data_IF_422970478454
#
_entry.id   IF_422970478454
#
_cell.length_a   1.000
_cell.length_b   1.000
_cell.length_c   1.000
_cell.angle_alpha   90.00
_cell.angle_beta   90.00
_cell.angle_gamma   90.00
#
_symmetry.space_group_name_H-M   'P 1'
#
loop_
_entity.id
_entity.type
_entity.pdbx_description
1 polymer ?
#
# COMPACT_ATOMS: atom_id res chain seq x y z
N UNK A 1 -28.90 -18.18 -34.27
CA UNK A 1 -28.03 -19.21 -34.08
C UNK A 1 -26.66 -19.52 -34.10
N UNK A 2 -25.88 -19.52 -33.66
CA UNK A 2 -24.36 -19.85 -34.21
C UNK A 2 -24.19 -21.15 -33.81
N UNK A 3 -23.75 -21.95 -35.20
CA UNK A 3 -23.77 -23.46 -34.75
C UNK A 3 -22.27 -24.19 -34.14
N UNK A 4 -22.26 -24.41 -32.88
CA UNK A 4 -21.10 -25.05 -32.53
C UNK A 4 -20.26 -26.12 -33.05
N UNK A 5 -19.16 -25.86 -33.57
CA UNK A 5 -18.14 -26.74 -34.41
C UNK A 5 -18.11 -28.11 -33.73
N UNK A 6 -17.90 -28.74 -34.24
CA UNK A 6 -17.36 -30.00 -33.14
C UNK A 6 -15.99 -30.33 -32.79
N UNK A 7 -14.94 -29.14 -33.41
CA UNK A 7 -13.38 -28.79 -32.86
C UNK A 7 -13.92 -28.40 -31.31
N UNK A 8 -14.85 -27.02 -31.53
CA UNK A 8 -15.20 -26.37 -30.12
C UNK A 8 -15.52 -27.37 -28.79
N UNK A 9 -17.05 -27.89 -29.48
CA UNK A 9 -17.54 -28.95 -28.30
C UNK A 9 -16.18 -30.02 -27.97
N UNK A 10 -15.25 -30.40 -28.64
CA UNK A 10 -14.25 -31.53 -28.47
C UNK A 10 -13.43 -31.10 -27.10
N UNK A 11 -12.75 -29.66 -27.78
CA UNK A 11 -11.70 -28.72 -26.86
C UNK A 11 -12.17 -28.72 -25.41
N UNK A 12 -13.83 -27.65 -25.43
CA UNK A 12 -14.80 -27.83 -24.14
C UNK A 12 -14.65 -28.88 -23.53
N UNK A 13 -14.91 -30.19 -24.04
CA UNK A 13 -15.07 -31.51 -23.71
C UNK A 13 -13.78 -31.68 -22.41
N UNK A 14 -12.62 -31.49 -23.27
CA UNK A 14 -10.93 -31.71 -22.93
C UNK A 14 -10.58 -30.99 -22.06
N UNK A 15 -11.24 -29.79 -21.92
CA UNK A 15 -10.74 -28.73 -20.49
C UNK A 15 -11.52 -29.21 -19.85
N UNK A 16 -12.88 -29.43 -19.74
CA UNK A 16 -14.18 -29.99 -18.26
C UNK A 16 -13.11 -31.51 -18.04
N UNK A 17 -12.76 -32.36 -18.88
CA UNK A 17 -11.90 -33.50 -18.00
C UNK A 17 -10.87 -33.11 -17.66
N UNK A 18 -9.99 -32.31 -18.35
CA UNK A 18 -8.75 -32.00 -17.66
C UNK A 18 -9.08 -31.30 -16.42
N UNK A 19 -9.74 -30.46 -16.16
CA UNK A 19 -10.44 -29.54 -15.14
C UNK A 19 -11.02 -31.05 -13.66
N UNK A 20 -12.03 -31.30 -14.62
CA UNK A 20 -12.18 -32.76 -13.47
C UNK A 20 -11.15 -33.83 -12.95
N UNK A 21 -10.55 -34.08 -13.65
CA UNK A 21 -9.31 -34.82 -13.33
C UNK A 21 -8.02 -34.33 -12.39
N UNK A 22 -7.91 -33.27 -12.71
CA UNK A 22 -6.52 -32.22 -11.90
C UNK A 22 -7.66 -31.90 -10.50
N UNK A 23 -9.07 -31.84 -10.38
CA UNK A 23 -9.66 -31.51 -9.54
C UNK A 23 -9.73 -32.89 -8.45
N UNK A 24 -10.16 -34.09 -9.13
CA UNK A 24 -9.98 -35.64 -8.12
C UNK A 24 -8.65 -35.74 -8.04
N UNK A 25 -7.66 -34.89 -8.69
CA UNK A 25 -6.60 -35.60 -8.22
C UNK A 25 -5.66 -34.83 -7.38
N UNK A 26 -5.96 -33.66 -7.08
CA UNK A 26 -5.95 -32.87 -5.80
C UNK A 26 -6.77 -32.67 -4.75
N UNK A 27 -7.75 -33.45 -5.28
CA UNK A 27 -8.42 -33.61 -3.62
C UNK A 27 -8.49 -35.32 -2.63
N UNK A 28 -7.52 -36.16 -4.34
CA UNK A 28 -7.59 -37.21 -3.51
C UNK A 28 -5.99 -37.58 -3.06
N UNK A 29 -4.84 -36.93 -3.60
CA UNK A 29 -4.02 -37.34 -3.17
C UNK A 29 -3.00 -35.84 -2.20
N UNK A 30 -3.97 -34.87 -1.70
CA UNK A 30 -3.88 -33.88 -0.92
C UNK A 30 -2.56 -33.05 -1.35
N UNK A 31 -1.68 -32.64 -2.56
CA UNK A 31 -1.02 -32.02 -3.30
C UNK A 31 -1.67 -30.88 -3.49
N UNK A 32 -1.99 -30.06 -2.74
CA UNK A 32 -2.28 -28.21 -3.32
C UNK A 32 -0.66 -28.11 -3.48
N UNK A 33 -0.22 -27.30 -4.50
CA UNK A 33 0.63 -26.67 -4.96
C UNK A 33 1.23 -25.18 -3.70
N UNK A 34 2.23 -25.79 -3.60
CA UNK A 34 2.48 -24.60 -2.21
C UNK A 34 2.33 -22.78 -2.76
N UNK A 35 1.78 -22.74 -3.84
CA UNK A 35 1.43 -21.07 -4.08
C UNK A 35 -0.28 -21.36 -3.72
N UNK A 36 -0.80 -21.96 -3.59
CA UNK A 36 -2.57 -22.30 -3.65
C UNK A 36 -2.14 -22.20 -1.71
N UNK A 37 -1.29 -22.15 -0.70
CA UNK A 37 -1.34 -22.29 0.19
C UNK A 37 -0.28 -20.46 1.17
N UNK A 38 0.15 -20.31 -0.09
CA UNK A 38 0.88 -18.90 0.26
C UNK A 38 -0.06 -17.54 0.51
N UNK A 39 -0.19 -17.41 1.75
CA UNK A 39 -1.21 -16.28 2.20
C UNK A 39 -0.60 -14.99 1.45
N UNK A 40 -1.95 -13.86 0.48
CA UNK A 40 -1.77 -13.04 -0.94
C UNK A 40 -0.75 -12.24 0.16
N UNK A 41 -0.07 -11.64 -0.50
CA UNK A 41 0.41 -10.13 -0.19
C UNK A 41 -0.20 -9.26 0.56
N UNK A 42 0.09 -8.51 1.52
CA UNK A 42 -0.66 -7.57 1.75
C UNK A 42 -0.80 -6.26 0.46
N UNK A 43 -1.89 -5.13 1.05
CA UNK A 43 -2.13 -4.08 -0.28
C UNK A 43 -1.25 -3.23 0.44
N UNK A 44 -1.20 -3.16 1.34
CA UNK A 44 -0.24 -1.96 2.35
C UNK A 44 0.64 -2.78 3.24
N UNK A 45 1.98 -2.33 2.94
CA UNK A 45 2.94 -2.82 4.66
C UNK A 45 3.08 -1.55 4.91
N UNK A 46 3.47 -1.26 6.96
CA UNK A 46 4.18 -0.37 7.08
C UNK A 46 5.22 -0.81 7.98
N UNK A 47 6.66 -0.66 7.29
CA UNK A 47 7.87 -0.54 7.85
C UNK A 47 8.19 0.24 9.33
N UNK A 48 8.47 -0.57 10.30
CA UNK A 48 8.25 0.54 11.23
C UNK A 48 9.70 0.48 12.37
N UNK A 49 10.42 1.41 12.18
CA UNK A 49 12.15 1.22 12.76
C UNK A 49 12.91 2.25 13.44
N UNK A 50 14.02 2.76 13.87
CA UNK A 50 14.48 3.27 14.63
C UNK A 50 15.38 4.38 14.18
N UNK A 51 15.90 5.42 14.86
CA UNK A 51 16.98 6.38 14.84
C UNK A 51 18.05 5.56 13.74
N UNK A 52 18.48 4.16 14.06
CA UNK A 52 19.64 4.05 13.27
C UNK A 52 19.31 3.20 11.93
N UNK A 53 18.10 3.04 12.00
CA UNK A 53 18.02 2.53 10.84
C UNK A 53 18.04 3.12 9.52
N UNK A 54 18.90 2.92 8.67
CA UNK A 54 18.54 3.60 7.08
C UNK A 54 18.15 3.42 6.26
N UNK A 55 17.50 4.45 5.37
CA UNK A 55 16.61 4.79 4.55
C UNK A 55 16.14 3.36 3.80
N UNK A 56 17.93 2.69 3.29
CA UNK A 56 17.61 0.99 2.79
C UNK A 56 17.03 0.10 3.59
N UNK A 57 17.06 0.20 4.42
CA UNK A 57 16.76 -0.67 5.49
C UNK A 57 15.16 -0.21 5.72
N UNK A 58 14.71 0.66 5.96
CA UNK A 58 13.25 0.97 5.49
C UNK A 58 12.52 0.55 4.88
N UNK A 59 12.98 0.76 2.87
CA UNK A 59 12.90 0.15 2.10
C UNK A 59 12.64 -1.42 1.85
N UNK A 60 13.72 -1.80 2.40
CA UNK A 60 13.53 -3.40 2.01
C UNK A 60 12.55 -3.66 3.19
N UNK A 61 12.56 -3.24 4.38
CA UNK A 61 11.02 -3.76 5.06
C UNK A 61 10.36 -3.54 4.98
N UNK A 62 10.10 -2.96 4.35
CA UNK A 62 8.44 -1.97 3.27
C UNK A 62 8.13 -3.18 2.18
N UNK A 63 9.27 -3.30 1.62
CA UNK A 63 9.21 -4.20 0.41
C UNK A 63 9.01 -6.05 0.17
N UNK A 64 9.51 -6.30 1.72
CA UNK A 64 9.65 -7.89 1.78
C UNK A 64 8.76 -8.46 1.70
N UNK A 65 7.53 -8.05 2.82
CA UNK A 65 6.43 -8.69 3.22
C UNK A 65 5.34 -8.33 1.19
N UNK A 66 5.16 -7.33 0.73
CA UNK A 66 4.72 -7.27 0.05
C UNK A 66 5.30 -8.14 -1.42
N UNK A 67 6.09 -8.82 -1.48
CA UNK A 67 7.04 -9.69 -2.15
C UNK A 67 8.11 -9.35 -3.29
N UNK A 68 8.60 -8.69 -2.48
CA UNK A 68 10.08 -7.77 -3.22
C UNK A 68 9.80 -6.44 -4.14
N UNK A 69 10.97 -5.95 -4.53
CA UNK A 69 10.94 -5.19 -5.76
C UNK A 69 10.38 -5.70 -7.30
N UNK A 70 10.84 -7.25 -7.28
CA UNK A 70 10.71 -7.76 -8.19
C UNK A 70 9.45 -8.67 -8.41
N UNK A 71 8.40 -8.18 -7.65
CA UNK A 71 7.07 -8.22 -7.55
C UNK A 71 5.88 -7.37 -9.08
N UNK A 72 7.18 -6.34 -9.10
CA UNK A 72 6.21 -4.97 -9.52
C UNK A 72 7.99 -4.80 -10.60
N UNK A 73 9.18 -4.72 -10.83
CA UNK A 73 9.91 -4.72 -11.61
C UNK A 73 10.63 -6.09 -12.07
N UNK A 74 10.58 -6.24 -13.76
CA UNK A 74 10.70 -7.30 -14.04
C UNK A 74 11.78 -7.24 -15.46
N UNK A 75 13.05 -7.66 -15.31
CA UNK A 75 14.21 -7.70 -16.44
C UNK A 75 13.77 -6.76 -17.78
N UNK A 76 14.34 -6.22 -18.58
CA UNK A 76 13.85 -5.46 -19.71
C UNK A 76 13.08 -4.75 -19.74
N UNK A 77 11.99 -4.29 -18.14
CA UNK A 77 11.40 -3.40 -18.43
C UNK A 77 12.01 -1.48 -18.45
N UNK A 78 11.65 -0.68 -18.87
CA UNK A 78 11.38 0.73 -18.43
C UNK A 78 10.94 1.26 -16.99
N UNK A 79 10.98 1.54 -16.00
CA UNK A 79 10.58 1.99 -14.65
C UNK A 79 10.68 3.43 -14.73
N UNK A 80 9.58 3.68 -14.25
CA UNK A 80 9.46 5.75 -14.76
C UNK A 80 9.53 5.27 -12.82
N UNK A 81 10.62 6.48 -11.70
CA UNK A 81 10.09 6.87 -10.80
C UNK A 81 9.79 8.48 -10.61
N UNK A 82 8.59 8.59 -9.75
CA UNK A 82 8.32 9.80 -9.58
C UNK A 82 8.70 9.90 -7.72
N UNK A 83 9.77 10.65 -7.32
CA UNK A 83 10.07 11.56 -6.21
C UNK A 83 9.13 12.99 -6.25
N UNK A 84 9.31 13.42 -4.69
CA UNK A 84 9.28 14.56 -4.68
C UNK A 84 10.02 15.79 -4.94
N UNK A 85 10.40 16.29 -6.22
CA UNK A 85 11.63 17.50 -6.17
C UNK A 85 10.62 18.74 -6.47
N UNK A 86 9.45 19.10 -5.87
CA UNK A 86 9.17 20.09 -5.79
C UNK A 86 9.65 21.30 -5.15
N UNK A 87 10.65 21.13 -4.05
CA UNK A 87 11.16 22.28 -3.17
C UNK A 87 12.40 22.10 -3.43
N UNK A 88 13.54 23.70 -3.29
CA UNK A 88 14.91 23.98 -3.22
C UNK A 88 15.48 23.97 -1.41
N UNK A 89 14.84 23.01 -0.85
CA UNK A 89 15.08 22.92 0.51
C UNK A 89 16.40 21.35 0.61
N UNK A 90 16.86 21.78 1.85
CA UNK A 90 17.92 20.35 2.03
C UNK A 90 16.94 19.47 2.64
N UNK A 91 18.08 18.44 2.40
CA UNK A 91 17.67 16.91 2.77
C UNK A 91 17.37 17.02 4.44
N UNK A 92 16.33 16.38 4.35
CA UNK A 92 15.86 15.77 5.59
C UNK A 92 14.88 16.68 6.77
N UNK A 93 14.64 18.02 5.69
CA UNK A 93 13.44 19.02 5.90
C UNK A 93 12.13 18.51 5.76
N UNK A 94 11.87 17.01 5.22
CA UNK A 94 10.55 16.65 4.82
C UNK A 94 9.70 17.54 3.81
N UNK A 95 10.59 18.19 2.90
CA UNK A 95 10.32 18.96 2.01
C UNK A 95 9.99 18.37 0.75
N UNK A 96 11.29 18.11 0.29
CA UNK A 96 11.38 16.92 -0.92
C UNK A 96 12.05 15.44 -0.44
N UNK A 97 11.81 14.84 -1.47
CA UNK A 97 12.31 13.02 -1.01
C UNK A 97 13.89 12.83 -0.44
N UNK A 98 13.99 12.53 0.47
CA UNK A 98 15.29 11.84 1.15
C UNK A 98 15.99 11.02 -0.07
N UNK A 99 17.18 11.75 -0.21
CA UNK A 99 18.00 11.76 -1.74
C UNK A 99 18.62 9.85 -1.62
N UNK A 100 18.74 9.59 -0.34
CA UNK A 100 19.85 8.03 0.14
C UNK A 100 18.18 7.28 -0.22
N UNK A 101 16.82 7.60 0.27
CA UNK A 101 16.05 6.65 0.05
C UNK A 101 15.83 6.35 -1.25
N UNK A 102 15.86 7.43 -1.93
CA UNK A 102 15.49 7.65 -3.64
C UNK A 102 17.31 6.76 -4.29
N UNK A 103 18.04 7.12 -3.83
CA UNK A 103 19.28 6.32 -4.16
C UNK A 103 18.91 4.91 -4.19
N UNK A 104 18.63 4.29 -3.05
CA UNK A 104 18.59 2.93 -1.79
C UNK A 104 17.41 2.23 -3.38
N UNK A 105 15.99 3.00 -3.59
CA UNK A 105 14.84 2.36 -4.77
C UNK A 105 15.74 2.06 -5.88
N UNK A 106 16.46 3.35 -6.45
CA UNK A 106 17.45 3.05 -8.24
C UNK A 106 18.11 2.15 -8.14
N UNK A 107 18.80 1.19 -6.86
CA UNK A 107 19.75 0.69 -6.71
C UNK A 107 18.98 -1.05 -6.81
N UNK A 108 17.80 -0.89 -5.87
CA UNK A 108 16.73 -2.13 -5.78
C UNK A 108 16.18 -2.52 -7.39
N UNK A 109 15.98 -1.60 -8.09
CA UNK A 109 15.71 -1.27 -9.72
C UNK A 109 16.15 -1.86 -10.46
N UNK A 110 17.87 -1.84 -9.96
CA UNK A 110 18.98 -1.85 -11.44
C UNK A 110 18.77 -3.23 -10.91
N UNK A 111 19.25 -3.86 -9.49
CA UNK A 111 19.36 -5.26 -9.45
C UNK A 111 18.02 -5.82 -9.61
N UNK A 112 16.83 -5.79 -9.86
CA UNK A 112 15.52 -6.00 -10.25
C UNK A 112 15.53 -6.23 -12.19
N UNK A 113 16.72 -5.78 -12.55
CA UNK A 113 16.90 -5.92 -13.86
C UNK A 113 16.44 -4.98 -14.86
N UNK A 114 16.06 -3.66 -14.64
CA UNK A 114 15.09 -3.05 -14.97
C UNK A 114 16.24 -2.09 -16.36
N UNK A 115 15.85 -2.20 -17.20
CA UNK A 115 16.24 -1.88 -19.24
C UNK A 115 16.55 -0.31 -18.40
N UNK A 116 15.81 0.61 -18.57
CA UNK A 116 15.76 2.12 -18.14
C UNK A 116 15.35 2.43 -16.67
N UNK A 117 15.76 3.44 -16.29
CA UNK A 117 15.56 3.57 -15.00
C UNK A 117 15.02 5.30 -15.44
N UNK A 118 13.70 5.99 -15.64
CA UNK A 118 13.67 7.44 -15.91
C UNK A 118 13.04 7.79 -14.27
N UNK A 119 13.57 9.00 -13.86
CA UNK A 119 13.03 10.11 -12.55
C UNK A 119 12.42 10.81 -13.56
N UNK A 120 10.89 11.15 -12.95
CA UNK A 120 10.56 12.48 -13.37
C UNK A 120 9.39 13.10 -12.25
N UNK A 121 9.48 14.43 -12.55
CA UNK A 121 8.51 15.21 -11.52
C UNK A 121 8.43 16.45 -12.09
N UNK A 122 7.34 17.30 -12.24
CA UNK A 122 7.24 18.77 -12.35
C UNK A 122 7.23 19.60 -11.24
N UNK A 123 8.79 20.21 -11.32
CA UNK A 123 8.60 21.11 -10.12
C UNK A 123 8.21 21.85 -9.55
N UNK A 124 8.28 22.76 -9.06
CA UNK A 124 7.26 23.60 -8.32
C UNK A 124 8.12 25.43 -8.28
N UNK A 125 9.21 25.12 -8.48
CA UNK A 125 10.82 25.76 -8.68
C UNK A 125 11.40 26.02 -9.67
N UNK A 126 11.40 27.05 -10.57
CA UNK A 126 12.05 26.97 -11.75
C UNK A 126 13.19 27.72 -11.64
N UNK A 127 14.32 27.51 -12.30
CA UNK A 127 14.52 26.10 -13.11
C UNK A 127 14.68 24.88 -12.07
N UNK A 128 14.43 23.39 -12.90
CA UNK A 128 14.02 22.57 -12.02
C UNK A 128 15.49 22.07 -11.16
N UNK A 129 16.84 22.74 -11.81
CA UNK A 129 17.78 22.38 -11.46
C UNK A 129 18.53 23.04 -9.64
N UNK A 130 17.48 23.91 -9.30
CA UNK A 130 17.80 24.87 -8.08
C UNK A 130 16.94 23.62 -7.02
N UNK A 131 15.93 22.95 -7.02
CA UNK A 131 15.42 21.88 -6.31
C UNK A 131 16.38 21.01 -6.38
N UNK A 132 16.91 20.32 -7.52
CA UNK A 132 17.99 19.36 -7.56
C UNK A 132 19.22 19.30 -6.67
N UNK A 133 19.88 20.38 -6.91
CA UNK A 133 20.88 21.09 -5.79
C UNK A 133 20.57 21.26 -4.64
N UNK A 134 19.82 21.23 -4.36
CA UNK A 134 19.75 21.91 -2.44
C UNK A 134 19.15 20.90 -2.11
N UNK A 135 18.31 19.83 -2.69
CA UNK A 135 17.67 18.71 -2.47
C UNK A 135 18.55 17.99 -2.32
N UNK A 136 19.89 17.69 -2.84
CA UNK A 136 20.60 16.54 -2.47
C UNK A 136 20.54 15.21 -3.68
N UNK A 137 18.94 15.30 -4.95
CA UNK A 137 18.15 14.32 -5.31
C UNK A 137 19.47 14.71 -6.60
N UNK A 138 19.44 15.58 -7.47
CA UNK A 138 20.51 15.92 -8.87
C UNK A 138 21.89 14.86 -8.48
N UNK A 139 22.90 14.89 -7.15
CA UNK A 139 23.67 14.21 -6.84
C UNK A 139 23.12 12.37 -7.16
N UNK A 140 22.25 12.25 -6.71
CA UNK A 140 21.77 11.10 -6.82
C UNK A 140 22.14 10.61 -7.99
N UNK A 141 20.82 10.99 -8.61
CA UNK A 141 21.04 10.99 -10.40
C UNK A 141 22.05 11.10 -10.86
N UNK A 142 23.03 12.16 -10.88
CA UNK A 142 24.15 12.30 -11.66
C UNK A 142 24.95 11.06 -11.28
N UNK A 143 24.99 9.99 -9.76
CA UNK A 143 25.71 9.25 -9.61
C UNK A 143 25.37 8.01 -9.97
N UNK A 144 23.97 7.90 -9.85
CA UNK A 144 23.47 6.35 -10.28
C UNK A 144 23.25 6.28 -11.94
N UNK A 145 23.53 7.80 -12.49
CA UNK A 145 23.34 7.24 -14.45
C UNK A 145 22.32 7.21 -14.81
N UNK A 146 20.64 7.06 -14.05
CA UNK A 146 19.58 7.25 -14.40
C UNK A 146 19.31 8.46 -15.27
N UNK A 147 18.24 8.08 -16.22
CA UNK A 147 17.86 9.16 -17.35
C UNK A 147 16.47 10.22 -16.31
N UNK A 148 16.39 10.92 -16.54
CA UNK A 148 15.75 12.30 -16.03
C UNK A 148 15.12 13.41 -16.33
N UNK A 149 13.54 13.30 -16.48
CA UNK A 149 12.74 14.63 -16.86
C UNK A 149 12.36 14.84 -15.24
N UNK A 150 13.05 16.37 -15.13
CA UNK A 150 12.31 17.55 -14.20
C UNK A 150 11.91 18.33 -15.03
N UNK A 151 11.01 18.68 -15.15
CA UNK A 151 9.90 19.09 -16.16
C UNK A 151 10.11 20.88 -14.98
N UNK A 152 10.14 21.99 -16.20
CA UNK A 152 10.18 23.45 -15.98
C UNK A 152 8.23 23.58 -16.13
N UNK A 153 8.08 24.34 -14.87
CA UNK A 153 6.47 24.88 -15.42
C UNK A 153 5.97 25.58 -16.16
N UNK A 154 6.97 26.10 -17.48
CA UNK A 154 6.83 27.28 -18.25
C UNK A 154 7.46 26.82 -19.67
N UNK A 155 8.50 26.17 -19.74
CA UNK A 155 9.42 26.23 -20.68
C UNK A 155 9.75 24.52 -21.50
N UNK A 156 9.31 23.83 -21.04
CA UNK A 156 9.33 22.75 -21.23
C UNK A 156 8.53 22.22 -23.01
N UNK A 157 8.76 21.80 -24.21
CA UNK A 157 8.05 21.71 -25.39
C UNK A 157 7.05 20.81 -25.02
N UNK A 158 5.75 20.94 -25.78
CA UNK A 158 4.76 20.26 -25.57
C UNK A 158 4.98 18.76 -26.10
N UNK A 159 6.24 18.19 -26.70
CA UNK A 159 6.89 16.95 -26.96
C UNK A 159 6.65 15.99 -25.80
N UNK A 160 7.25 16.75 -24.61
CA UNK A 160 7.15 16.27 -23.40
C UNK A 160 6.12 15.52 -22.91
N UNK A 161 5.20 16.20 -23.53
CA UNK A 161 3.27 15.62 -22.49
C UNK A 161 2.82 14.71 -23.98
N UNK A 162 1.58 14.16 -23.24
CA UNK A 162 0.46 13.54 -24.20
C UNK A 162 -0.67 13.44 -23.41
N UNK A 163 -1.57 13.66 -24.04
CA UNK A 163 -3.06 13.69 -23.39
C UNK A 163 -3.58 12.46 -23.14
N UNK A 164 -3.76 11.97 -22.02
CA UNK A 164 -4.31 10.50 -21.97
C UNK A 164 -5.87 10.81 -21.37
N UNK A 165 -6.77 9.53 -21.79
CA UNK A 165 -7.92 9.33 -21.11
C UNK A 165 -8.27 9.37 -20.03
N UNK A 166 -9.23 10.13 -19.08
CA UNK A 166 -9.74 9.55 -17.90
C UNK A 166 -10.97 9.25 -17.96
N UNK A 167 -11.49 7.78 -18.41
CA UNK A 167 -12.54 7.32 -18.88
C UNK A 167 -13.59 7.23 -17.66
N UNK A 168 -13.25 7.27 -16.26
CA UNK A 168 -14.28 7.19 -15.23
C UNK A 168 -13.96 8.68 -14.33
N UNK A 169 -13.14 9.45 -14.74
CA UNK A 169 -13.16 10.72 -14.52
C UNK A 169 -14.38 11.78 -14.33
N UNK A 170 -14.04 12.56 -13.25
CA UNK A 170 -15.79 12.93 -12.66
C UNK A 170 -15.33 14.59 -13.14
N UNK A 171 -14.11 15.24 -12.74
CA UNK A 171 -13.37 16.83 -13.08
C UNK A 171 -13.02 16.60 -14.36
N UNK A 172 -12.15 15.85 -15.13
CA UNK A 172 -12.14 15.79 -15.99
C UNK A 172 -12.00 14.25 -17.50
N UNK A 173 -12.12 14.33 -18.20
CA UNK A 173 -12.04 13.18 -19.54
C UNK A 173 -11.17 12.66 -20.01
N UNK A 174 -10.06 13.71 -20.26
CA UNK A 174 -9.21 13.92 -20.67
C UNK A 174 -7.81 14.73 -19.86
N UNK A 175 -6.37 14.37 -19.89
CA UNK A 175 -6.01 15.54 -19.13
C UNK A 175 -3.56 15.23 -19.91
N UNK A 176 -3.57 15.78 -20.16
CA UNK A 176 -2.00 16.03 -20.02
C UNK A 176 -1.12 15.60 -19.40
N UNK A 177 -0.19 14.74 -19.87
CA UNK A 177 0.61 14.29 -18.46
C UNK A 177 2.16 13.96 -19.14
N UNK A 178 3.12 13.93 -17.90
CA UNK A 178 4.64 13.66 -18.62
C UNK A 178 4.47 12.48 -19.71
N UNK A 179 5.23 12.17 -20.38
CA UNK A 179 4.99 11.60 -21.33
C UNK A 179 5.58 10.40 -21.29
N UNK A 180 7.21 10.35 -20.65
CA UNK A 180 8.41 9.17 -20.14
C UNK A 180 7.09 8.56 -19.12
N UNK A 181 6.24 9.15 -18.08
CA UNK A 181 5.00 8.58 -17.72
C UNK A 181 4.35 7.48 -17.71
N UNK A 182 3.66 7.82 -18.92
CA UNK A 182 2.74 7.62 -19.53
C UNK A 182 3.62 6.02 -20.44
N UNK A 183 4.27 6.47 -20.78
CA UNK A 183 5.39 5.37 -21.97
C UNK A 183 5.87 4.29 -21.00
N UNK A 184 6.65 4.60 -19.53
CA UNK A 184 7.15 3.51 -18.94
C UNK A 184 5.96 2.14 -18.93
N UNK A 185 6.64 1.12 -18.73
CA UNK A 185 6.39 -0.37 -18.50
C UNK A 185 5.65 -0.57 -16.95
N UNK A 186 6.57 0.42 -15.76
CA UNK A 186 5.99 0.35 -14.53
C UNK A 186 6.53 1.73 -14.11
N UNK A 187 5.53 2.19 -12.99
CA UNK A 187 5.53 3.11 -12.35
C UNK A 187 5.28 3.53 -10.65
N UNK A 188 6.49 3.90 -10.31
CA UNK A 188 6.45 3.71 -8.99
C UNK A 188 6.54 5.38 -8.09
N UNK A 189 5.50 5.58 -7.64
CA UNK A 189 5.20 7.11 -6.87
C UNK A 189 5.42 7.39 -5.19
N UNK A 190 6.38 7.97 -5.27
CA UNK A 190 7.50 8.05 -4.17
C UNK A 190 7.29 9.74 -3.50
N UNK A 191 6.04 9.24 -2.86
CA UNK A 191 5.80 10.57 -2.16
C UNK A 191 6.72 10.87 -0.54
N UNK A 192 6.07 11.86 -0.08
CA UNK A 192 7.22 12.25 1.27
C UNK A 192 5.66 12.96 2.00
N UNK A 193 5.55 12.60 3.24
CA UNK A 193 4.39 12.64 4.27
C UNK A 193 4.82 13.78 4.72
N UNK A 194 3.57 15.10 4.43
CA UNK A 194 3.79 16.52 4.85
C UNK A 194 2.58 17.27 4.97
N UNK A 195 1.93 17.86 5.85
CA UNK A 195 1.41 19.42 5.63
C UNK A 195 1.08 20.14 4.83
N UNK A 196 0.44 20.73 3.80
CA UNK A 196 0.29 21.75 2.87
C UNK A 196 -0.70 22.76 3.74
N UNK A 197 -0.43 23.82 2.62
CA UNK A 197 -1.37 25.03 2.88
C UNK A 197 -2.71 25.22 2.15
N UNK A 198 -2.77 24.81 0.42
CA UNK A 198 -4.36 24.82 -0.51
C UNK A 198 -5.02 23.45 0.52
N UNK A 199 -4.35 22.09 0.65
CA UNK A 199 -5.10 20.87 1.12
C UNK A 199 -4.42 20.92 2.14
N UNK A 200 -4.80 19.85 3.65
CA UNK A 200 -4.37 19.87 4.81
C UNK A 200 -3.32 18.93 4.86
N UNK A 201 -2.93 18.10 3.66
CA UNK A 201 -1.61 16.98 3.19
C UNK A 201 -1.11 17.30 2.33
N UNK A 202 -0.26 17.00 2.14
CA UNK A 202 0.41 15.72 0.73
C UNK A 202 0.79 14.81 1.29
N UNK A 203 0.19 13.53 0.61
CA UNK A 203 0.04 12.08 0.57
C UNK A 203 0.59 11.60 -0.80
N UNK A 204 0.55 10.17 -0.90
CA UNK A 204 0.04 9.39 -2.33
C UNK A 204 -0.51 9.88 -3.34
N UNK A 205 -1.57 10.17 -3.24
CA UNK A 205 -2.92 10.11 -3.90
C UNK A 205 -2.81 11.78 -4.49
N UNK A 206 -2.75 12.81 -3.09
CA UNK A 206 -2.34 14.18 -4.00
C UNK A 206 -0.43 13.95 -4.50
N UNK A 207 0.06 13.54 -4.17
CA UNK A 207 1.82 13.62 -5.20
C UNK A 207 1.10 13.25 -6.59
N UNK A 208 -0.10 12.80 -6.73
CA UNK A 208 -0.11 11.86 -8.51
C UNK A 208 0.13 13.41 -9.22
N UNK A 209 -0.62 14.92 -8.98
CA UNK A 209 -0.32 15.96 -9.62
C UNK A 209 0.90 16.44 -10.36
N UNK A 210 1.98 15.70 -9.65
CA UNK A 210 3.11 15.91 -10.46
C UNK A 210 3.57 14.92 -11.86
N UNK A 211 2.80 14.24 -11.78
CA UNK A 211 2.75 13.45 -13.23
C UNK A 211 1.82 14.51 -14.56
N UNK A 212 1.52 15.97 -14.11
CA UNK A 212 0.31 16.47 -14.74
C UNK A 212 1.13 17.32 -15.81
N UNK A 213 0.86 17.60 -16.76
CA UNK A 213 1.09 19.14 -17.71
C UNK A 213 1.28 20.12 -17.17
N UNK A 214 -0.26 20.60 -16.61
CA UNK A 214 -0.59 21.58 -15.63
C UNK A 214 -1.39 21.49 -14.56
N UNK A 215 -0.56 21.40 -13.43
CA UNK A 215 -1.18 21.20 -11.87
C UNK A 215 -1.97 22.17 -11.84
N UNK A 216 -1.94 23.43 -12.42
CA UNK A 216 -2.45 24.73 -12.23
C UNK A 216 -3.72 25.12 -12.48
N UNK A 217 -4.13 23.69 -13.38
CA UNK A 217 -5.75 23.77 -13.66
C UNK A 217 -6.72 22.86 -13.16
N UNK A 218 -5.85 21.97 -12.05
CA UNK A 218 -6.50 21.26 -11.10
C UNK A 218 -6.50 22.58 -10.37
N UNK A 219 -6.09 23.41 -9.77
CA UNK A 219 -6.54 24.31 -8.83
C UNK A 219 -7.58 25.54 -9.33
N UNK A 220 -8.49 25.05 -9.64
CA UNK A 220 -9.35 26.29 -10.42
C UNK A 220 -10.43 26.16 -9.44
N UNK A 221 -11.20 25.46 -8.69
CA UNK A 221 -11.75 25.32 -7.52
C UNK A 221 -11.18 24.14 -6.37
N UNK A 222 -11.66 24.52 -5.28
CA UNK A 222 -11.76 23.42 -4.27
C UNK A 222 -12.03 22.05 -4.82
N UNK A 223 -13.49 22.15 -4.73
CA UNK A 223 -14.02 20.89 -5.66
C UNK A 223 -13.49 20.15 -6.56
N UNK A 224 -13.20 21.13 -7.81
CA UNK A 224 -12.03 20.73 -8.59
C UNK A 224 -11.15 19.88 -8.71
N UNK A 225 -10.01 20.41 -7.50
CA UNK A 225 -9.06 19.71 -6.72
C UNK A 225 -8.94 18.75 -6.40
N UNK A 226 -10.04 18.20 -6.03
CA UNK A 226 -10.26 17.19 -4.55
C UNK A 226 -11.01 15.86 -5.49
N UNK A 227 -11.81 16.87 -5.95
CA UNK A 227 -12.30 15.53 -7.14
C UNK A 227 -11.39 14.90 -8.14
N UNK A 228 -10.59 16.14 -8.81
CA UNK A 228 -9.38 15.84 -9.91
C UNK A 228 -7.94 14.93 -9.35
N UNK A 229 -7.60 15.16 -7.56
CA UNK A 229 -6.89 14.19 -7.37
C UNK A 229 -7.06 12.81 -7.56
N UNK A 230 -8.85 12.50 -6.66
CA UNK A 230 -9.11 11.46 -6.92
C UNK A 230 -9.04 11.09 -8.66
N UNK A 231 -9.71 11.38 -9.53
CA UNK A 231 -9.56 11.35 -11.16
C UNK A 231 -8.15 10.94 -11.35
N UNK A 232 -7.10 11.43 -10.98
CA UNK A 232 -5.66 11.13 -11.36
C UNK A 232 -5.26 9.62 -10.88
N UNK A 233 -5.97 9.18 -10.07
CA UNK A 233 -5.67 7.64 -9.86
C UNK A 233 -6.61 7.09 -10.33
N UNK A 234 -7.85 7.24 -10.84
CA UNK A 234 -8.25 6.45 -12.14
C UNK A 234 -7.65 6.15 -13.87
N UNK A 235 -6.39 7.37 -13.63
CA UNK A 235 -5.82 7.22 -15.34
C UNK A 235 -5.05 6.35 -15.33
N UNK A 236 -5.01 5.22 -16.31
CA UNK A 236 -4.14 4.15 -16.55
C UNK A 236 -3.06 4.31 -17.31
N UNK A 237 -2.88 5.37 -17.75
CA UNK A 237 -1.38 5.52 -18.02
C UNK A 237 -0.40 6.12 -17.37
N UNK A 238 -0.93 6.56 -15.95
CA UNK A 238 -0.28 7.27 -15.10
C UNK A 238 -0.45 6.29 -13.85
N UNK A 239 -1.19 5.39 -13.59
CA UNK A 239 -1.75 4.21 -12.42
C UNK A 239 0.08 3.91 -11.66
N UNK A 240 0.22 4.29 -10.24
CA UNK A 240 1.65 3.84 -10.17
C UNK A 240 1.12 2.40 -9.91
N UNK A 241 2.10 1.25 -10.22
CA UNK A 241 2.49 -0.10 -10.10
C UNK A 241 2.80 -0.86 -8.27
N UNK A 242 3.58 0.47 -8.00
CA UNK A 242 3.97 0.89 -6.14
C UNK A 242 3.55 1.90 -5.83
N UNK A 243 3.03 2.07 -4.95
CA UNK A 243 3.20 3.58 -4.22
C UNK A 243 4.17 3.09 -2.84
N UNK A 244 4.79 4.22 -2.48
CA UNK A 244 5.48 4.35 -1.48
C UNK A 244 5.45 6.03 -0.77
N UNK A 245 4.77 5.99 0.57
CA UNK A 245 5.05 6.84 1.57
C UNK A 245 6.02 7.33 2.37
N UNK A 246 6.81 7.88 2.43
CA UNK A 246 8.22 8.37 3.19
C UNK A 246 7.65 9.25 4.41
N UNK A 247 7.78 8.54 5.08
CA UNK A 247 7.49 9.02 6.53
C UNK A 247 8.50 8.73 8.25
N UNK A 248 9.53 8.34 7.36
CA UNK A 248 11.17 8.43 8.32
C UNK A 248 10.82 9.88 9.08
N UNK A 249 10.95 11.25 8.25
CA UNK A 249 10.65 12.33 8.86
C UNK A 249 9.35 13.05 8.11
N UNK A 250 8.59 13.66 9.12
CA UNK A 250 7.11 14.44 8.42
C UNK A 250 6.83 15.44 8.73
N UNK A 251 6.90 16.52 7.66
CA UNK A 251 6.23 17.68 8.33
C UNK A 251 5.25 17.86 8.71
N UNK A 252 5.02 18.13 9.76
CA UNK A 252 3.24 17.89 10.85
C UNK A 252 3.01 19.14 11.08
N UNK A 253 3.49 20.59 10.75
CA UNK A 253 2.82 21.72 11.05
C UNK A 253 3.43 22.66 9.93
N UNK A 254 2.54 23.62 9.20
CA UNK A 254 2.86 24.81 8.45
C UNK A 254 2.93 24.46 6.88
N UNK A 255 3.80 25.34 6.34
CA UNK A 255 3.66 25.04 4.72
C UNK A 255 4.52 23.88 4.53
N UNK A 256 4.14 23.08 3.03
CA UNK A 256 4.75 21.98 2.65
C UNK A 256 5.86 22.20 2.82
N UNK A 257 6.94 22.91 2.66
CA UNK A 257 8.13 23.19 2.42
C UNK A 257 9.12 23.76 3.84
N UNK A 258 9.98 24.08 3.65
CA UNK A 258 10.85 24.53 5.09
C UNK A 258 12.48 24.12 5.34
N UNK A 259 13.46 25.14 6.24
CA UNK A 259 14.25 24.75 6.00
C UNK A 259 14.91 23.96 7.43
N UNK A 260 13.73 24.36 8.20
CA UNK A 260 13.83 24.09 9.89
C UNK A 260 13.74 21.86 9.32
N UNK A 261 14.63 20.94 10.19
CA UNK A 261 14.55 19.32 10.42
C UNK A 261 13.96 19.19 11.11
N UNK A 262 13.55 17.80 11.90
CA UNK A 262 13.42 17.20 12.80
C UNK A 262 14.47 17.78 13.60
N UNK A 263 15.56 18.37 13.74
CA UNK A 263 16.62 18.64 14.72
C UNK A 263 16.24 19.99 14.84
N UNK A 264 16.07 20.64 13.72
CA UNK A 264 16.46 22.02 14.01
C UNK A 264 15.05 23.04 14.20
N UNK A 265 13.97 22.06 13.71
CA UNK A 265 12.69 23.09 14.23
C UNK A 265 11.34 21.82 14.56
N UNK A 266 11.61 20.79 15.42
CA UNK A 266 10.93 19.79 15.86
C UNK A 266 9.63 20.29 15.99
N UNK A 267 9.12 21.27 15.94
CA UNK A 267 7.49 22.06 16.13
C UNK A 267 6.91 21.68 14.62
N UNK A 268 7.91 21.48 13.52
CA UNK A 268 7.17 21.63 12.14
C UNK A 268 7.65 20.37 11.37
N UNK A 269 8.59 19.86 11.88
CA UNK A 269 8.81 18.62 10.98
C UNK A 269 9.58 17.51 12.16
N UNK A 270 9.06 16.17 12.49
CA UNK A 270 8.97 15.10 13.08
C UNK A 270 9.64 13.93 12.89
N UNK A 271 10.42 13.08 13.20
CA UNK A 271 10.97 12.05 12.91
C UNK A 271 10.26 11.04 13.54
N UNK A 272 9.12 10.19 12.51
CA UNK A 272 8.60 8.82 13.21
C UNK A 272 9.19 7.98 12.66
N UNK A 273 10.00 7.38 11.91
CA UNK A 273 10.57 6.09 11.42
C UNK A 273 9.62 5.06 11.22
N UNK A 274 9.13 5.73 10.25
CA UNK A 274 8.06 4.94 9.53
C UNK A 274 8.38 4.96 7.88
N UNK A 275 8.22 3.71 6.99
CA UNK A 275 7.94 4.00 5.63
C UNK A 275 6.83 2.96 4.93
N UNK A 276 5.96 3.72 4.42
CA UNK A 276 4.72 3.02 3.73
C UNK A 276 4.75 2.78 2.52
N UNK A 277 4.71 1.32 2.00
CA UNK A 277 5.00 0.88 0.51
C UNK A 277 3.41 -0.17 0.36
N UNK A 278 2.66 0.12 -1.00
CA UNK A 278 1.80 -0.74 -1.33
C UNK A 278 1.22 -0.48 -2.56
N UNK A 279 0.10 -0.89 -2.88
CA UNK A 279 -0.73 -0.85 -4.23
C UNK A 279 -2.15 -0.44 -3.70
N UNK A 280 -2.50 0.33 -2.48
CA UNK A 280 -3.52 0.99 -2.36
C UNK A 280 -3.38 2.27 -1.89
N UNK A 281 -3.06 3.46 -2.54
CA UNK A 281 -2.70 4.96 -2.20
C UNK A 281 -3.46 5.52 -1.03
N UNK A 282 -5.21 5.29 -1.33
CA UNK A 282 -6.37 5.90 -0.47
C UNK A 282 -5.90 5.05 1.28
N UNK A 283 -5.37 3.92 1.14
CA UNK A 283 -5.21 3.29 2.51
C UNK A 283 -3.79 3.71 3.15
N UNK A 284 -2.94 3.65 2.05
CA UNK A 284 -1.72 4.35 3.06
C UNK A 284 -1.81 6.07 3.15
N UNK A 285 -2.97 6.70 3.04
CA UNK A 285 -3.26 8.25 2.90
C UNK A 285 -3.92 7.75 4.30
N UNK A 286 -4.93 7.23 4.19
CA UNK A 286 -5.76 7.06 5.62
C UNK A 286 -5.13 6.65 6.73
N UNK A 287 -4.00 5.47 6.68
CA UNK A 287 -3.25 5.38 7.78
C UNK A 287 -2.10 6.46 8.13
N UNK A 288 -1.84 7.33 7.32
CA UNK A 288 -1.12 8.51 7.63
C UNK A 288 -1.63 9.77 8.24
N UNK A 289 -2.75 9.97 7.72
CA UNK A 289 -3.97 11.15 8.25
C UNK A 289 -3.97 10.70 10.07
N UNK A 290 -4.40 9.47 10.47
CA UNK A 290 -4.34 9.00 11.52
C UNK A 290 -3.32 8.91 12.58
N UNK A 291 -1.93 8.34 11.96
CA UNK A 291 -1.15 8.25 12.56
C UNK A 291 -0.02 9.37 12.80
N UNK A 292 0.19 10.26 11.68
CA UNK A 292 0.90 11.64 11.57
C UNK A 292 0.27 12.76 12.42
N UNK A 293 -0.62 12.98 11.75
CA UNK A 293 -1.18 14.68 11.37
C UNK A 293 -2.63 14.11 12.29
N UNK A 294 -2.71 13.01 12.62
CA UNK A 294 -3.58 13.36 14.12
C UNK A 294 -5.43 13.99 13.60
N UNK A 295 -5.61 13.39 12.34
CA UNK A 295 -6.78 13.82 11.91
C UNK A 295 -7.72 12.84 11.42
N UNK A 296 -8.91 12.43 11.17
CA UNK A 296 -9.90 11.63 10.33
C UNK A 296 -9.39 11.21 8.78
N UNK A 297 -9.66 10.53 8.12
CA UNK A 297 -8.79 10.25 6.70
C UNK A 297 -10.30 10.73 5.98
N UNK A 298 -11.57 10.66 7.16
CA UNK A 298 -12.74 11.82 6.11
C UNK A 298 -12.89 12.95 6.27
N UNK A 299 -12.02 13.79 7.21
CA UNK A 299 -11.89 15.23 6.87
C UNK A 299 -10.98 15.48 5.74
N UNK A 300 -10.36 14.76 5.16
CA UNK A 300 -9.69 15.21 3.71
C UNK A 300 -10.23 14.71 2.23
N UNK A 301 -11.04 15.35 1.92
CA UNK A 301 -12.09 15.32 0.81
C UNK A 301 -11.26 15.11 -0.04
N UNK A 302 -10.42 14.78 -1.30
CA UNK A 302 -9.53 13.81 -1.82
C UNK A 302 -9.25 12.77 -1.66
N UNK A 303 -8.83 12.08 -0.49
CA UNK A 303 -8.98 10.53 0.19
C UNK A 303 -10.57 10.00 -0.22
N UNK A 304 -11.76 10.95 0.78
CA UNK A 304 -13.14 10.45 0.67
C UNK A 304 -13.55 10.39 -0.67
N UNK A 305 -12.95 11.42 -2.19
CA UNK A 305 -13.06 10.87 -3.23
C UNK A 305 -12.74 9.81 -3.93
N UNK A 306 -11.35 9.48 -3.35
CA UNK A 306 -11.07 9.05 -4.01
C UNK A 306 -11.32 7.21 -3.74
N UNK A 307 -11.74 7.31 -2.38
CA UNK A 307 -12.38 5.90 -1.44
C UNK A 307 -14.12 5.77 -2.53
N UNK A 308 -14.69 7.10 -2.50
CA UNK A 308 -16.34 6.68 -3.70
C UNK A 308 -15.84 6.90 -4.63
N UNK A 309 -14.75 6.63 -5.51
CA UNK A 309 -14.58 6.02 -6.87
C UNK A 309 -13.71 5.28 -6.75
N UNK A 310 -13.87 3.92 -5.83
CA UNK A 310 -13.56 2.76 -5.80
C UNK A 310 -11.59 2.41 -5.89
N UNK A 311 -10.71 3.66 -5.56
CA UNK A 311 -9.15 3.85 -5.77
C UNK A 311 -8.80 2.99 -4.75
N UNK A 312 -9.47 2.89 -3.80
CA UNK A 312 -8.47 2.33 -2.03
C UNK A 312 -9.32 2.05 -1.17
N UNK A 313 -8.79 1.73 -0.01
CA UNK A 313 -9.64 1.48 1.21
C UNK A 313 -9.34 2.62 2.02
N UNK A 314 -10.05 3.29 2.76
CA UNK A 314 -10.23 4.26 3.80
C UNK A 314 -10.58 3.84 5.40
N UNK A 315 -10.96 2.92 5.34
CA UNK A 315 -10.75 2.03 6.91
C UNK A 315 -9.70 1.21 7.45
N UNK A 316 -8.67 1.78 7.78
CA UNK A 316 -7.38 1.73 8.49
C UNK A 316 -7.46 0.54 9.28
N UNK A 317 -8.86 0.84 10.39
CA UNK A 317 -9.18 -0.40 11.04
C UNK A 317 -9.58 -1.92 10.49
N UNK A 318 -10.45 -2.00 9.47
CA UNK A 318 -10.81 -2.83 8.96
C UNK A 318 -9.92 -3.65 7.95
N UNK A 319 -8.66 -2.99 7.65
CA UNK A 319 -7.87 -2.97 6.51
C UNK A 319 -6.60 -3.71 7.35
N UNK A 320 -5.99 -3.20 8.87
CA UNK A 320 -5.46 -3.98 9.71
C UNK A 320 -6.32 -5.11 10.08
N UNK A 321 -7.36 -5.12 10.29
CA UNK A 321 -7.99 -6.35 10.95
C UNK A 321 -8.01 -7.88 9.82
N UNK A 322 -8.39 -7.43 8.54
CA UNK A 322 -8.33 -8.36 7.33
C UNK A 322 -6.89 -8.80 7.27
N UNK A 323 -5.87 -8.19 7.97
CA UNK A 323 -4.18 -8.43 6.86
C UNK A 323 -4.24 -7.50 5.78
N UNK A 324 -4.93 -6.99 5.32
CA UNK A 324 -4.70 -5.88 3.66
C UNK A 324 -3.72 -4.98 4.32
N UNK A 325 -3.82 -4.80 4.87
CA UNK A 325 -3.00 -3.64 6.19
C UNK A 325 -2.07 -4.27 7.30
N UNK A 326 -0.65 -4.34 7.10
CA UNK A 326 0.46 -4.85 7.95
C UNK A 326 1.89 -3.84 8.65
N UNK A 327 1.65 -4.07 9.49
CA UNK A 327 2.91 -3.08 10.01
C UNK A 327 3.89 -4.11 10.54
N UNK A 328 5.41 -4.61 10.28
CA UNK A 328 6.48 -4.76 10.42
C UNK A 328 7.71 -4.29 10.69
N UNK A 329 8.17 -4.65 12.51
CA UNK A 329 9.86 -3.72 12.63
C UNK A 329 11.23 -4.41 11.60
N UNK A 330 11.50 -2.87 11.24
CA UNK A 330 13.02 -3.28 10.36
C UNK A 330 14.18 -4.54 11.06
N UNK A 331 13.49 -4.48 12.23
CA UNK A 331 14.71 -5.11 13.29
C UNK A 331 14.01 -6.72 12.94
N UNK A 332 12.65 -6.87 12.62
CA UNK A 332 12.38 -8.39 12.61
C UNK A 332 12.84 -8.95 11.08
N UNK A 333 12.25 -8.01 10.41
CA UNK A 333 12.54 -8.49 9.09
C UNK A 333 13.99 -8.40 8.46
N UNK A 334 15.00 -7.86 8.85
CA UNK A 334 16.44 -8.05 8.78
C UNK A 334 17.17 -9.09 9.64
N UNK A 335 16.85 -9.63 10.29
CA UNK A 335 16.99 -10.86 11.10
C UNK A 335 17.58 -11.74 9.81
N UNK A 336 18.75 -12.20 10.21
CA UNK A 336 18.83 -13.49 8.98
C UNK A 336 18.72 -14.75 9.33
N UNK A 337 17.92 -14.97 8.47
CA UNK A 337 16.99 -16.62 9.09
C UNK A 337 17.98 -17.43 9.52
N UNK A 338 17.71 -18.09 10.60
CA UNK A 338 18.92 -18.76 10.84
C UNK A 338 19.34 -20.17 9.88
N UNK A 339 20.07 -20.25 9.66
CA UNK A 339 20.58 -21.57 8.76
C UNK A 339 20.22 -22.28 9.17
N UNK A 340 19.47 -23.39 7.85
CA UNK A 340 19.28 -24.76 9.02
C UNK A 340 20.78 -25.51 8.95
N UNK A 341 20.35 -26.08 10.54
CA UNK A 341 21.97 -26.53 10.94
C UNK A 341 21.71 -28.00 10.31
N UNK A 342 22.75 -28.41 9.38
CA UNK A 342 22.54 -29.35 8.86
C UNK A 342 22.41 -30.38 9.78
N UNK A 343 21.18 -31.21 9.57
CA UNK A 343 20.52 -32.21 9.78
C UNK A 343 22.05 -33.29 10.18
N UNK A 344 22.73 -33.54 11.22
CA UNK A 344 23.57 -34.69 11.07
C UNK A 344 23.51 -35.98 10.12
N UNK A 345 24.16 -36.04 9.45
CA UNK A 345 23.77 -37.41 8.49
C UNK A 345 23.94 -38.52 9.35
N UNK A 346 23.21 -39.42 9.45
CA UNK A 346 23.16 -40.68 10.32
C UNK A 346 24.54 -41.00 10.01
N UNK A 347 25.22 -41.35 11.24
CA UNK A 347 26.74 -41.97 11.09
C UNK A 347 26.71 -43.05 10.93
N UNK A 348 27.27 -43.64 9.91
CA UNK A 348 27.73 -45.38 9.51
C UNK A 348 28.61 -45.78 10.63
N UNK A 349 28.31 -45.66 12.20
CA UNK A 349 28.91 -46.82 12.86
C UNK A 349 28.50 -48.03 12.80
N UNK A 350 29.82 -49.03 12.30
CA UNK A 350 29.84 -50.10 12.36
C UNK A 350 29.22 -50.65 13.42
N UNK A 351 27.96 -51.79 13.21
CA UNK A 351 27.15 -52.37 14.21
C UNK A 351 28.43 -53.48 14.35
N UNK A 352 28.92 -53.56 15.69
CA UNK A 352 29.93 -54.43 16.18
C UNK A 352 29.23 -55.59 16.10
N UNK A 353 29.41 -56.68 14.85
CA UNK A 353 29.34 -57.76 15.19
C UNK A 353 29.74 -58.79 16.45
N UNK A 354 28.20 -58.85 16.81
CA UNK A 354 28.37 -59.91 18.67
C UNK A 354 29.39 -60.98 18.40
N UNK A 355 30.17 -61.52 19.45
CA UNK A 355 31.04 -62.89 19.52
C UNK A 355 29.79 -63.74 19.22
N UNK A 356 30.39 -65.36 18.43
CA UNK A 356 29.29 -65.85 18.23
C UNK A 356 29.65 -66.77 19.53
N UNK A 357 28.73 -66.78 20.46
CA UNK A 357 28.18 -67.98 21.30
C UNK A 357 28.01 -69.61 21.70
N UNK A 358 28.77 -70.24 21.63
CA UNK A 358 28.57 -71.73 21.36
C UNK A 358 28.16 -72.34 22.87
N UNK A 359 26.87 -72.70 22.29
CA UNK A 359 26.22 -73.78 23.82
C UNK A 359 26.60 -74.53 23.99
N UNK A 360 27.21 -74.36 25.36
CA UNK A 360 27.41 -75.49 26.33
C UNK A 360 25.90 -76.81 26.97
N UNK A 361 25.41 -77.97 26.89
CA UNK A 361 24.65 -78.25 26.92
C UNK A 361 24.52 -78.48 28.61
N UNK A 362 22.89 -78.00 28.64
CA UNK A 362 21.89 -78.08 30.00
C UNK A 362 21.40 -79.33 30.15
N UNK A 363 21.92 -79.99 31.27
CA UNK A 363 21.30 -81.14 31.91
C UNK A 363 19.43 -81.18 32.36
N UNK A 364 19.34 -82.26 31.46
CA UNK A 364 17.91 -82.10 32.31
C UNK A 364 17.33 -82.88 33.45
N UNK A 365 16.50 -82.51 34.15
CA UNK A 365 16.14 -83.42 35.34
C UNK A 365 14.07 -83.31 34.91
N UNK A 366 13.96 -84.35 35.10
CA UNK A 366 12.64 -85.01 34.96
C UNK A 366 11.28 -84.94 35.60
N UNK A 367 9.66 -84.95 35.56
CA UNK A 367 8.54 -84.17 36.35
C UNK A 367 8.14 -84.53 37.63
N UNK A 368 7.14 -84.44 38.39
CA UNK A 368 6.21 -85.02 38.83
C UNK A 368 5.06 -83.83 39.21
N UNK A 369 3.83 -84.75 39.68
CA UNK A 369 2.57 -84.21 39.33
C UNK A 369 1.77 -84.47 40.65
N UNK A 370 0.16 -84.07 41.37
CA UNK A 370 -0.40 -82.79 40.87
C UNK A 370 -1.11 -82.14 42.26
N UNK A 371 -1.80 -81.38 42.16
CA UNK A 371 -2.96 -80.88 43.53
C UNK A 371 -3.73 -79.72 43.09
N UNK A 372 -5.34 -80.26 43.14
CA UNK A 372 -6.71 -79.39 42.67
C UNK A 372 -6.55 -78.58 44.08
N UNK A 373 -7.65 -77.92 44.52
CA UNK A 373 -7.83 -77.44 45.51
C UNK A 373 -9.37 -75.78 45.35
N UNK A 374 -9.94 -75.57 45.92
CA UNK A 374 -11.34 -75.03 45.69
C UNK A 374 -11.03 -73.85 46.44
N UNK A 375 -11.70 -73.06 46.77
CA UNK A 375 -13.07 -71.87 47.78
C UNK A 375 -12.28 -70.68 47.88
N UNK A 376 -13.14 -69.93 47.55
CA UNK A 376 -14.48 -69.39 48.38
C UNK A 376 -14.07 -67.43 49.42
N UNK A 377 -14.50 -67.01 49.42
CA UNK A 377 -14.89 -65.33 50.04
C UNK A 377 -13.64 -64.39 50.00
N UNK A 378 -13.60 -63.24 50.15
CA UNK A 378 -15.39 -62.54 50.08
C UNK A 378 -15.82 -60.86 50.06
N UNK A 379 -16.50 -60.41 49.64
CA UNK A 379 -17.19 -58.98 50.20
C UNK A 379 -15.97 -57.75 50.01
N UNK A 380 -16.55 -56.80 48.19
CA UNK A 380 -17.71 -55.67 49.10
C UNK A 380 -18.19 -55.57 48.22
N UNK A 381 -19.76 -54.94 48.18
CA UNK A 381 -20.86 -54.37 47.87
C UNK A 381 -21.17 -53.10 48.18
N UNK A 382 -21.20 -52.00 47.37
CA UNK A 382 -22.69 -51.42 47.10
C UNK A 382 -22.46 -50.09 46.32
N UNK A 383 -22.34 -49.69 45.26
CA UNK A 383 -23.56 -49.16 44.06
C UNK A 383 -23.81 -48.02 44.55
N UNK A 384 -24.46 -47.03 43.59
CA UNK A 384 -25.14 -45.77 43.08
C UNK A 384 -25.31 -45.74 41.36
N UNK A 385 -26.35 -46.47 40.83
CA UNK A 385 -26.78 -46.06 39.93
C UNK A 385 -27.71 -44.88 40.17
N UNK A 386 -28.78 -44.40 39.11
CA UNK A 386 -28.22 -43.81 37.52
C UNK A 386 -28.90 -42.96 37.23
N UNK A 387 -29.62 -42.71 35.97
CA UNK A 387 -30.32 -41.87 35.15
C UNK A 387 -30.03 -40.57 34.72
N UNK A 388 -30.08 -40.01 33.83
CA UNK A 388 -31.02 -40.44 32.49
C UNK A 388 -30.48 -39.84 31.14
N UNK A 389 -30.28 -40.34 29.96
CA UNK A 389 -30.29 -40.36 29.22
C UNK A 389 -29.58 -38.94 27.73
N UNK A 390 -29.22 -38.98 27.18
CA UNK A 390 -29.02 -39.71 25.83
C UNK A 390 -29.12 -39.55 24.51
N UNK A 391 -27.98 -39.04 23.56
CA UNK A 391 -28.05 -39.09 22.56
C UNK A 391 -28.76 -37.29 21.28
N UNK A 392 -27.60 -36.97 20.62
CA UNK A 392 -27.25 -37.06 19.62
C UNK A 392 -28.10 -36.72 18.11
N UNK A 393 -28.53 -35.53 17.59
CA UNK A 393 -27.48 -34.95 16.52
C UNK A 393 -27.89 -35.56 14.70
N UNK A 394 -28.12 -35.15 13.79
CA UNK A 394 -28.25 -33.72 13.79
C UNK A 394 -29.57 -33.81 12.00
N UNK A 395 -29.65 -32.28 11.84
CA UNK A 395 -29.54 -32.14 10.43
C UNK A 395 -30.09 -30.69 9.92
N UNK A 396 -29.95 -30.65 8.71
CA UNK A 396 -29.68 -28.78 8.14
C UNK A 396 -31.11 -28.36 7.16
N UNK A 397 -30.98 -26.90 6.85
CA UNK A 397 -32.01 -26.31 5.96
C UNK A 397 -33.55 -26.24 5.91
N UNK A 398 -34.17 -24.93 5.68
CA UNK A 398 -33.79 -24.22 4.41
C UNK A 398 -34.37 -22.88 5.03
N UNK A 399 -34.13 -21.70 4.32
CA UNK A 399 -35.22 -20.05 4.08
C UNK A 399 -36.03 -19.72 4.97
N UNK A 400 -36.00 -18.22 4.86
CA UNK A 400 -37.20 -17.02 4.76
C UNK A 400 -37.57 -16.41 5.95
N UNK A 401 -37.67 -15.46 5.43
CA UNK A 401 -38.64 -14.31 5.88
C UNK A 401 -38.22 -12.87 6.55
N UNK A 402 -38.18 -12.14 6.48
CA UNK A 402 -38.76 -10.89 7.05
C UNK A 402 -39.81 -10.81 8.46
N UNK A 403 -38.89 -10.21 9.18
CA UNK A 403 -39.81 -9.69 11.03
C UNK A 403 -39.00 -8.60 11.31
N UNK A 404 -39.73 -7.11 11.35
CA UNK A 404 -40.15 -5.68 12.19
C UNK A 404 -38.75 -6.01 13.15
N UNK A 405 -38.50 -4.87 13.51
CA UNK A 405 -37.95 -4.09 14.69
C UNK A 405 -39.02 -2.76 14.25
N UNK A 406 -39.46 -2.10 15.69
CA UNK A 406 -40.27 -0.88 15.58
C UNK A 406 -39.39 0.01 16.81
N UNK A 407 -39.34 1.55 16.46
CA UNK A 407 -39.06 2.51 17.17
C UNK A 407 -37.94 3.37 17.32
N UNK A 408 -37.04 4.12 17.46
CA UNK A 408 -38.44 5.41 17.79
C UNK A 408 -37.57 6.60 17.73
N UNK A 409 -38.58 7.88 17.16
CA UNK A 409 -38.32 8.76 17.12
C UNK A 409 -38.72 9.37 18.03
N UNK A 410 -37.41 10.17 18.72
CA UNK A 410 -38.11 11.34 19.84
C UNK A 410 -37.37 12.87 19.37
N UNK A 411 -38.41 13.41 19.03
CA UNK A 411 -37.98 15.22 18.68
C UNK A 411 -37.80 15.94 20.07
N UNK A 412 -37.55 16.52 20.40
CA UNK A 412 -37.59 17.64 21.84
C UNK A 412 -37.01 19.27 20.76
N UNK A 413 -38.34 20.02 21.06
CA UNK A 413 -38.07 21.00 20.64
C UNK A 413 -36.94 22.33 21.77
N UNK A 414 -36.76 22.89 21.06
CA UNK A 414 -36.38 24.50 21.84
C UNK A 414 -36.39 25.46 21.21
N UNK A 415 -36.88 26.17 21.51
CA UNK A 415 -37.46 27.96 21.12
C UNK A 415 -36.76 29.09 20.59
N UNK A 416 -37.48 30.12 19.83
CA UNK A 416 -37.07 31.03 19.01
C UNK A 416 -37.93 32.37 19.70
N UNK A 417 -36.85 33.85 19.01
CA UNK A 417 -37.04 34.58 19.75
C UNK A 417 -36.99 35.32 20.64
N UNK A 418 -37.29 36.55 20.94
CA UNK A 418 -37.03 37.84 19.56
C UNK A 418 -36.44 39.01 20.15
N UNK A 419 -35.94 40.17 19.26
CA UNK A 419 -36.05 40.99 19.60
C UNK A 419 -34.97 41.62 18.62
N UNK A 420 -35.38 42.59 17.63
CA UNK A 420 -34.96 43.76 16.64
C UNK A 420 -35.40 44.89 16.99
N UNK A 421 -34.25 45.99 16.57
CA UNK A 421 -34.00 47.18 16.76
C UNK A 421 -33.48 48.02 16.03
N UNK A 422 -33.98 49.29 15.18
CA UNK A 422 -33.84 50.14 14.29
C UNK A 422 -32.27 50.94 14.73
N UNK A 423 -31.69 51.31 13.84
CA UNK A 423 -31.87 53.05 13.37
C UNK A 423 -30.81 52.99 11.97
N UNK A 424 -31.06 54.08 11.32
CA UNK A 424 -30.25 55.16 10.21
C UNK A 424 -28.81 55.31 10.62
N UNK A 425 -28.05 55.67 9.58
CA UNK A 425 -28.61 56.17 8.51
C UNK A 425 -27.65 57.12 7.65
N UNK A 426 -27.58 58.15 6.94
CA UNK A 426 -26.82 58.99 5.62
C UNK A 426 -26.14 58.26 4.73
N UNK A 427 -25.58 58.69 3.59
CA UNK A 427 -26.51 59.47 2.59
C UNK A 427 -25.13 60.28 1.80
N UNK A 428 -25.25 60.36 0.42
CA UNK A 428 -24.75 61.29 -0.34
C UNK A 428 -23.57 59.91 -0.72
N UNK A 429 -22.88 60.57 -1.95
CA UNK A 429 -23.40 61.27 -3.56
C UNK A 429 -22.33 60.29 -4.53
N UNK A 430 -23.14 59.80 -5.47
CA UNK A 430 -22.79 61.12 -6.90
C UNK A 430 -21.70 61.08 -8.04
N UNK A 431 -21.84 61.33 -9.02
CA UNK A 431 -20.42 61.67 -9.89
C UNK A 431 -20.20 60.62 -11.22
N UNK A 432 -20.87 61.03 -12.09
CA UNK A 432 -20.87 59.72 -13.49
C UNK A 432 -19.25 59.71 -14.46
N UNK A 433 -19.32 58.98 -14.67
CA UNK A 433 -19.26 58.68 -15.85
C UNK A 433 -17.41 58.91 -16.60
N UNK A 434 -17.38 57.98 -17.30
CA UNK A 434 -15.77 58.65 -18.34
C UNK A 434 -14.74 57.43 -18.99
N UNK A 435 -15.66 56.78 -20.21
CA UNK A 435 -14.63 56.18 -20.64
C UNK A 435 -14.60 57.05 -22.03
N UNK A 436 -13.90 56.50 -23.36
CA UNK A 436 -12.36 56.44 -22.81
C UNK A 436 -11.94 58.22 -23.38
N UNK A 437 -10.33 58.00 -24.34
CA UNK A 437 -10.10 57.68 -25.56
C UNK A 437 -8.90 56.95 -25.91
N UNK A 438 -8.43 56.70 -27.18
CA UNK A 438 -7.21 55.97 -27.69
C UNK A 438 -6.43 57.25 -27.72
N UNK A 439 -5.13 56.66 -28.08
CA UNK A 439 -4.05 57.34 -29.37
C UNK A 439 -3.02 56.47 -28.81
N UNK A 440 -1.82 56.45 -30.10
CA UNK A 440 -0.52 56.05 -31.00
C UNK A 440 0.17 56.52 -30.65
N UNK A 441 1.54 56.27 -30.80
CA UNK A 441 2.57 56.65 -30.16
C UNK A 441 3.94 56.08 -30.27
N UNK A 442 4.70 55.65 -31.58
CA UNK A 442 5.89 55.49 -32.35
C UNK A 442 7.01 55.07 -30.93
N UNK A 443 8.10 54.48 -31.50
CA UNK A 443 9.39 54.30 -31.54
C UNK A 443 10.06 53.99 -30.21
N UNK A 444 11.44 53.80 -30.31
CA UNK A 444 12.35 53.62 -31.29
C UNK A 444 13.82 53.07 -30.53
N UNK A 445 14.40 51.73 -30.98
CA UNK A 445 15.90 51.41 -30.61
C UNK A 445 17.00 51.98 -29.71
N UNK A 446 17.05 51.36 -29.04
CA UNK A 446 18.82 51.36 -28.60
C UNK A 446 18.83 49.77 -28.46
#
# INVERSE_FOLDING_TARGET
MSRLSRRSLLRGATGLAAGYWARRFFQEYGYYPLWMTAPEPPAVVVAEGSDEDTPARFLKAALAPLGGIERFVRPGQTVCIKPNVTWANKPHTASSTDPDLLRALIEMVKAAGAKRIIVVDRCTIDPPMMCLAESGIGQVLDETGVDRELLDRYLEPKSKYIDVEAPEGKAFKSIGVIKAAAEADVRINMAVAKTHLVLPVTLCCKHMIGFTENPGGLHATFEYLDQGIADLLGVPKIHPDLHILEAIRVRVRGPSYGDGTDVTDPSRVKRFNRLLAGTDPVLIDAYACENFFNRSPKEITHIVRAWESNHGEIDVKKATESGRLRSYTVADLLRPTPTPSPTPAPTDWPTPTPPRYTPTPIVTPTPFVAGRGQGGSGDAIVDLGPALNGALVPLAMVIGGMGMVVGRRLASRLPKAPGGGEAEGNSQGDGGAGEPPDEAGSGGRA
#
